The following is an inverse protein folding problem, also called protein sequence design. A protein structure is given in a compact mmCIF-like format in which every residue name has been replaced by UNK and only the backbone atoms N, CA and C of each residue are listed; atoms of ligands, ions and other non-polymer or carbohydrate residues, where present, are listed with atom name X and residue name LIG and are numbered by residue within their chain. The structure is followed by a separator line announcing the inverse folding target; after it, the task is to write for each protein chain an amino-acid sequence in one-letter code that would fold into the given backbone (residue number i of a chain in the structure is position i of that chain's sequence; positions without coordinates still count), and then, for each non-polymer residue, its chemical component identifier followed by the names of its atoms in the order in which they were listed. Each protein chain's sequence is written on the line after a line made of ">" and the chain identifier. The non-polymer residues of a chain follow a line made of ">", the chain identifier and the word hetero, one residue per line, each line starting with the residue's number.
data_IF_708116114176
#
_entry.id   IF_708116114176
#
_cell.length_a   1.000
_cell.length_b   1.000
_cell.length_c   1.000
_cell.angle_alpha   90.00
_cell.angle_beta   90.00
_cell.angle_gamma   90.00
#
_symmetry.space_group_name_H-M   'P 1'
#
loop_
_entity.id
_entity.type
_entity.pdbx_description
1 polymer ?
#
# COMPACT_ATOMS: atom_id res chain seq x y z
N UNK A 1 -9.51 13.94 -21.38
CA UNK A 1 -8.20 14.04 -21.80
C UNK A 1 -7.77 12.66 -20.63
N UNK A 2 -7.42 11.54 -21.15
CA UNK A 2 -7.41 10.43 -20.64
C UNK A 2 -6.30 10.19 -19.76
N UNK A 3 -6.25 9.87 -18.36
CA UNK A 3 -5.37 9.89 -16.91
C UNK A 3 -4.68 8.56 -17.46
N UNK A 4 -3.72 8.75 -17.92
CA UNK A 4 -2.83 7.47 -18.22
C UNK A 4 -2.68 7.25 -16.93
N UNK A 5 -3.06 6.02 -16.51
CA UNK A 5 -2.52 5.85 -14.93
C UNK A 5 -0.91 5.39 -15.23
N UNK A 6 -0.18 6.07 -14.38
CA UNK A 6 1.44 6.35 -14.44
C UNK A 6 1.75 4.99 -14.12
N UNK A 7 2.70 3.94 -15.32
CA UNK A 7 2.67 2.83 -14.95
C UNK A 7 3.84 2.85 -13.67
N UNK A 8 4.51 3.43 -13.16
CA UNK A 8 5.20 3.51 -11.87
C UNK A 8 4.29 3.10 -10.88
N UNK A 9 3.52 4.19 -10.86
CA UNK A 9 2.66 4.10 -9.43
C UNK A 9 1.70 2.66 -9.19
N UNK A 10 1.29 1.71 -10.69
CA UNK A 10 1.04 1.05 -10.86
C UNK A 10 1.49 -0.15 -9.97
N UNK A 11 3.25 -0.07 -10.48
CA UNK A 11 3.95 -1.00 -10.05
C UNK A 11 4.29 -0.99 -8.60
N UNK A 12 4.35 0.10 -7.99
CA UNK A 12 4.33 0.20 -6.38
C UNK A 12 3.07 -0.57 -6.01
N UNK A 13 2.20 -0.03 -6.56
CA UNK A 13 0.92 -0.59 -5.81
C UNK A 13 0.76 -2.18 -6.05
N UNK A 14 1.41 -2.91 -6.80
CA UNK A 14 1.56 -3.82 -7.19
C UNK A 14 2.84 -4.99 -6.07
N UNK A 15 4.29 -4.06 -6.27
CA UNK A 15 4.77 -4.28 -5.38
C UNK A 15 4.58 -4.48 -3.40
N UNK A 16 3.30 -3.51 -3.38
CA UNK A 16 2.73 -3.06 -2.17
C UNK A 16 1.69 -4.40 -1.62
N UNK A 17 1.16 -4.89 -2.73
CA UNK A 17 0.00 -5.27 -3.05
C UNK A 17 1.00 -7.62 -2.67
N UNK A 18 1.84 -7.67 -3.29
CA UNK A 18 3.04 -8.90 -3.13
C UNK A 18 3.44 -8.91 -1.83
N UNK A 19 3.98 -7.91 -0.87
CA UNK A 19 4.62 -7.69 0.22
C UNK A 19 3.45 -7.69 1.16
N UNK A 20 2.42 -7.46 0.70
CA UNK A 20 0.80 -7.16 2.11
C UNK A 20 -0.08 -7.58 1.16
N UNK A 21 -0.46 -8.82 1.38
CA UNK A 21 -1.90 -9.08 0.48
C UNK A 21 -3.26 -8.51 0.66
N UNK A 22 -3.05 -8.40 2.79
CA UNK A 22 -4.51 -7.50 2.99
C UNK A 22 -4.67 -6.44 2.32
N UNK A 23 -3.99 -5.64 1.58
CA UNK A 23 -3.62 -4.47 1.14
C UNK A 23 -4.96 -4.24 -0.22
N UNK A 24 -5.11 -5.60 -0.75
CA UNK A 24 -6.74 -6.28 -1.43
C UNK A 24 -7.53 -5.84 -0.80
N UNK A 25 -7.90 -5.48 0.03
CA UNK A 25 -9.06 -5.38 1.03
C UNK A 25 -9.87 -4.21 1.48
N UNK A 26 -8.43 -2.71 0.82
CA UNK A 26 -8.61 -1.87 1.02
C UNK A 26 -9.25 -1.29 -0.47
N UNK A 27 -9.85 0.13 -0.36
CA UNK A 27 -10.49 0.48 -1.67
C UNK A 27 -8.95 1.27 -2.27
N UNK A 28 -9.00 0.33 -3.49
CA UNK A 28 -7.82 0.76 -4.47
C UNK A 28 -7.46 2.43 -4.79
N UNK A 29 -8.71 2.71 -4.68
CA UNK A 29 -8.58 4.30 -5.53
C UNK A 29 -7.93 5.52 -4.35
N UNK A 30 -7.93 4.89 -2.70
CA UNK A 30 -7.35 5.37 -2.10
C UNK A 30 -5.99 5.42 -1.76
N UNK A 31 -5.40 3.84 -2.18
CA UNK A 31 -4.05 3.63 -2.51
C UNK A 31 -3.45 4.05 -3.17
N UNK A 32 -4.00 3.98 -4.07
CA UNK A 32 -3.28 4.79 -5.44
C UNK A 32 -3.33 6.40 -5.86
N UNK A 33 -4.26 7.13 -5.12
CA UNK A 33 -3.84 8.29 -4.61
C UNK A 33 -3.05 8.71 -3.57
N UNK A 34 -2.71 7.71 -2.65
CA UNK A 34 -1.47 8.21 -1.48
C UNK A 34 -0.05 7.72 -2.20
N UNK A 35 0.06 6.79 -2.98
CA UNK A 35 1.34 6.62 -3.97
C UNK A 35 1.56 7.58 -4.65
N UNK A 36 0.43 8.09 -5.34
CA UNK A 36 0.44 9.18 -6.17
C UNK A 36 1.04 10.78 -5.45
N UNK A 37 0.60 11.10 -4.17
CA UNK A 37 1.03 12.11 -4.08
C UNK A 37 2.68 11.78 -3.05
N UNK A 38 2.73 10.48 -3.07
CA UNK A 38 3.99 10.52 -2.15
C UNK A 38 5.17 10.58 -3.67
N UNK A 39 4.82 10.00 -4.70
CA UNK A 39 5.82 10.09 -6.22
C UNK A 39 5.60 11.92 -6.75
N UNK A 40 4.33 12.44 -6.44
CA UNK A 40 4.55 14.17 -6.42
C UNK A 40 5.43 14.91 -5.90
N UNK A 41 5.79 14.19 -4.17
CA UNK A 41 6.49 15.30 -3.38
C UNK A 41 7.67 14.66 -3.61
N UNK A 42 8.23 13.73 -5.01
CA UNK A 42 9.73 13.47 -5.19
C UNK A 42 10.37 12.20 -4.50
N UNK A 43 9.30 11.39 -3.81
CA UNK A 43 10.05 10.43 -2.86
C UNK A 43 9.76 9.14 -4.40
N UNK A 44 11.00 8.50 -3.62
CA UNK A 44 11.82 7.61 -5.13
C UNK A 44 10.81 6.03 -4.36
N UNK A 45 10.41 5.37 -5.22
CA UNK A 45 9.56 3.97 -5.33
C UNK A 45 9.70 3.25 -4.40
N UNK A 46 11.10 3.04 -3.61
CA UNK A 46 11.19 2.48 -2.59
C UNK A 46 10.79 3.09 -1.96
N UNK A 47 10.64 4.22 -1.39
CA UNK A 47 10.41 5.07 0.05
C UNK A 47 9.46 5.31 0.09
N UNK A 48 8.14 4.91 -1.10
CA UNK A 48 6.91 4.93 -1.14
C UNK A 48 5.90 3.66 -0.69
N UNK A 49 6.97 2.45 -1.40
CA UNK A 49 6.70 1.13 -1.23
C UNK A 49 6.88 1.01 0.53
N UNK A 50 7.59 1.20 1.26
CA UNK A 50 8.19 1.36 2.65
C UNK A 50 6.66 1.76 3.29
N UNK A 51 6.68 3.42 2.89
CA UNK A 51 5.87 3.94 3.33
C UNK A 51 4.20 3.40 3.60
N UNK A 52 3.77 2.95 2.47
CA UNK A 52 2.29 2.25 2.29
C UNK A 52 2.45 1.12 3.02
N UNK A 53 3.34 -0.06 3.02
CA UNK A 53 3.95 -1.03 4.12
C UNK A 53 3.59 -0.50 5.36
N UNK A 54 4.68 0.46 5.73
CA UNK A 54 4.41 1.07 7.41
C UNK A 54 3.28 1.57 7.60
N UNK A 55 2.08 2.14 6.95
CA UNK A 55 1.07 2.48 7.32
C UNK A 55 -0.13 1.59 7.38
N UNK A 56 -0.06 0.54 6.67
CA UNK A 56 -1.06 -0.52 6.33
C UNK A 56 -0.56 -1.14 7.30
N UNK A 57 0.81 -1.74 7.66
CA UNK A 57 1.13 -3.28 8.20
C UNK A 57 0.39 -2.82 9.54
N UNK A 58 -1.00 -4.24 9.66
CA UNK A 58 -2.11 -4.42 10.70
C UNK A 58 -1.20 -4.07 12.27
N UNK A 59 -1.86 -2.56 12.92
CA UNK A 59 -0.82 -2.38 14.10
C UNK A 59 -1.89 -3.60 15.56
N UNK A 60 -2.28 -4.66 14.71
CA UNK A 60 -2.88 -5.68 15.84
C UNK A 60 -1.75 -6.63 15.74
N UNK A 61 -1.21 -6.13 16.99
CA UNK A 61 -0.84 -7.54 18.05
C UNK A 61 -2.02 -8.36 17.64
N UNK A 62 -1.97 -9.40 17.88
CA UNK A 62 -3.10 -10.45 17.94
C UNK A 62 -3.12 -10.05 19.28
N UNK A 63 -4.56 -9.43 19.29
CA UNK A 63 -5.27 -9.21 21.04
C UNK A 63 -6.21 -10.27 20.79
N UNK A 64 -5.35 -11.65 20.89
CA UNK A 64 -6.64 -12.61 20.44
C UNK A 64 -5.87 -14.05 21.02
N UNK A 65 -6.16 -14.44 22.36
CA UNK A 65 -5.41 -15.43 23.00
C UNK A 65 -5.92 -16.59 22.59
N UNK A 66 -5.51 -17.23 21.57
CA UNK A 66 -5.67 -18.79 20.93
C UNK A 66 -5.85 -19.21 22.18
N UNK A 67 -7.13 -19.29 22.69
CA UNK A 67 -7.68 -20.45 23.40
C UNK A 67 -7.83 -21.88 22.28
N UNK A 68 -6.80 -22.85 22.85
CA UNK A 68 -6.95 -24.19 21.95
C UNK A 68 -7.53 -24.73 23.49
N UNK A 69 -9.00 -24.97 23.45
CA UNK A 69 -10.03 -25.91 24.37
C UNK A 69 -8.51 -26.88 24.93
#
# INVERSE_FOLDING_TARGET
>A
MQQKIKPKALKIALDAFRADPSLGARQAKSLFSEIITHLQAGMSDEAVLQEVLKKNRPTTLPTGTLTLF
#
